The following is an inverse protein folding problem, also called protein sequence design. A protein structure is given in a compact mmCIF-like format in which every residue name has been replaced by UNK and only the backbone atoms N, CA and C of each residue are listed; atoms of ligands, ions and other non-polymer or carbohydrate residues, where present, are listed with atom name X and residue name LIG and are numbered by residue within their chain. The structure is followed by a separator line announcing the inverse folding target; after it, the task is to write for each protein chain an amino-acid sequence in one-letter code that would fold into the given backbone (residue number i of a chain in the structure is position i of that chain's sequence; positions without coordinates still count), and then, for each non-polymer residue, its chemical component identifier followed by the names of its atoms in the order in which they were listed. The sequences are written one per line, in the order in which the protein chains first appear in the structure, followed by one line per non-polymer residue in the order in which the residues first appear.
data_IF_779600412774
#
_entry.id   IF_779600412774
#
_cell.length_a   1.000
_cell.length_b   1.000
_cell.length_c   1.000
_cell.angle_alpha   90.00
_cell.angle_beta   90.00
_cell.angle_gamma   90.00
#
_symmetry.space_group_name_H-M   'P 1'
#
loop_
_entity.id
_entity.type
_entity.pdbx_description
1 polymer ?
#
# COMPACT_ATOMS: atom_id res chain seq x y z
N UNK A 1 -5.05 20.12 4.83
CA UNK A 1 -6.12 19.66 3.87
C UNK A 1 -7.64 18.98 4.27
N UNK A 2 -8.40 19.30 4.12
CA UNK A 2 -9.62 18.82 4.78
C UNK A 2 -9.63 17.32 3.82
N UNK A 3 -10.64 16.56 5.29
CA UNK A 3 -11.04 15.23 4.59
C UNK A 3 -11.84 15.03 3.27
N UNK A 4 -12.13 16.35 2.73
CA UNK A 4 -12.76 16.41 1.61
C UNK A 4 -12.87 16.36 -0.09
N UNK A 5 -10.83 16.46 -0.56
CA UNK A 5 -10.42 16.63 -1.44
C UNK A 5 -10.44 15.10 -1.68
N UNK A 6 -9.54 14.32 -1.18
CA UNK A 6 -9.62 12.93 -1.84
C UNK A 6 -11.02 12.43 -2.37
N UNK A 7 -12.30 12.64 -1.38
CA UNK A 7 -13.91 11.76 -2.15
C UNK A 7 -14.07 13.15 -2.65
N UNK A 8 -13.91 13.98 -2.86
CA UNK A 8 -14.36 15.37 -3.77
C UNK A 8 -16.06 14.65 -4.88
N UNK A 9 -17.00 15.16 -4.99
CA UNK A 9 -17.61 15.03 -6.00
C UNK A 9 -18.51 15.78 -6.45
N UNK A 10 -18.30 16.89 -7.52
CA UNK A 10 -17.43 15.31 -8.48
C UNK A 10 -16.12 15.73 -8.66
N UNK A 11 -15.63 14.54 -8.88
CA UNK A 11 -14.06 14.10 -8.71
C UNK A 11 -13.35 14.99 -10.49
N UNK A 12 -12.41 15.93 -9.98
CA UNK A 12 -11.96 16.70 -10.97
C UNK A 12 -11.48 15.93 -12.38
N UNK A 13 -11.76 16.25 -13.26
CA UNK A 13 -11.18 15.63 -14.98
C UNK A 13 -10.10 15.69 -14.94
N UNK A 14 -8.80 16.27 -14.29
CA UNK A 14 -7.36 15.88 -14.24
C UNK A 14 -7.15 16.90 -12.79
N UNK A 15 -6.28 15.99 -12.50
CA UNK A 15 -5.25 16.46 -11.46
C UNK A 15 -4.47 17.26 -11.63
N UNK A 16 -3.65 18.02 -11.15
CA UNK A 16 -2.00 18.16 -10.96
C UNK A 16 -1.12 17.04 -10.39
N UNK A 17 0.14 17.13 -10.67
CA UNK A 17 0.99 17.04 -9.95
C UNK A 17 1.05 16.76 -8.27
N UNK A 18 0.93 18.13 -7.69
CA UNK A 18 0.71 18.29 -6.84
C UNK A 18 -0.43 17.56 -5.74
N UNK A 19 -1.69 17.93 -6.32
CA UNK A 19 -2.40 16.98 -6.13
C UNK A 19 -2.58 15.66 -6.28
N UNK A 20 -2.17 15.15 -6.52
CA UNK A 20 -1.32 13.67 -6.66
C UNK A 20 -0.48 13.10 -5.73
N UNK A 21 0.24 14.14 -5.44
CA UNK A 21 1.07 13.75 -4.32
C UNK A 21 0.56 14.18 -3.28
N UNK A 22 -0.41 15.14 -3.01
CA UNK A 22 -1.82 15.57 -1.60
C UNK A 22 -2.02 14.06 -1.41
N UNK A 23 -3.02 13.16 -2.78
CA UNK A 23 -3.05 12.25 -2.00
C UNK A 23 -2.64 11.22 -1.57
N UNK A 24 -1.51 10.88 -2.35
CA UNK A 24 -0.60 9.64 -1.73
C UNK A 24 0.06 9.58 -0.76
N UNK A 25 0.21 10.78 0.10
CA UNK A 25 0.82 11.55 1.11
C UNK A 25 -0.44 11.42 2.04
N UNK A 26 -1.67 11.07 1.79
CA UNK A 26 -2.44 11.27 2.87
C UNK A 26 -3.30 9.72 2.70
N UNK A 27 -3.59 8.80 1.44
CA UNK A 27 -3.91 7.57 1.71
C UNK A 27 -2.40 6.72 2.36
N UNK A 28 -1.35 6.25 2.20
CA UNK A 28 -0.15 6.78 2.64
C UNK A 28 -0.51 6.79 4.30
N UNK A 29 -0.43 7.64 4.59
CA UNK A 29 -0.83 8.30 6.33
C UNK A 29 -1.39 7.53 6.63
N UNK A 30 -2.85 7.31 6.06
CA UNK A 30 -4.12 6.90 6.87
C UNK A 30 -3.98 5.59 6.78
N UNK A 31 -2.91 5.08 5.90
CA UNK A 31 -2.71 3.38 5.40
C UNK A 31 -1.81 3.21 6.93
N UNK A 32 -0.49 3.86 7.10
CA UNK A 32 0.22 3.82 8.50
C UNK A 32 -0.43 3.87 9.48
N UNK A 33 -1.43 4.68 9.60
CA UNK A 33 -1.66 5.08 10.93
C UNK A 33 -2.93 3.54 11.34
N UNK A 34 -3.84 3.27 10.28
CA UNK A 34 -4.76 1.71 10.44
C UNK A 34 -3.81 0.28 10.52
N UNK A 35 -2.19 0.59 10.31
CA UNK A 35 -1.82 -0.71 9.91
C UNK A 35 -0.66 -0.57 11.38
N UNK A 36 -0.74 0.44 12.33
CA UNK A 36 -0.37 0.98 13.33
C UNK A 36 1.59 0.80 12.93
N UNK A 37 2.10 1.40 11.82
CA UNK A 37 3.31 1.52 11.39
C UNK A 37 4.03 2.45 9.91
N UNK A 38 5.02 2.70 10.57
CA UNK A 38 5.37 3.93 9.45
C UNK A 38 5.77 3.15 8.02
N UNK A 39 4.86 3.57 6.90
CA UNK A 39 5.64 3.53 6.04
C UNK A 39 6.17 4.84 4.94
N UNK A 40 7.05 4.14 3.94
CA UNK A 40 8.08 5.20 3.15
C UNK A 40 7.43 4.86 1.71
N UNK A 41 6.85 5.97 0.69
CA UNK A 41 6.53 5.80 -0.28
C UNK A 41 7.60 5.26 -1.04
N UNK A 42 8.12 4.05 -2.26
CA UNK A 42 8.81 3.71 -2.87
C UNK A 42 8.47 4.51 -3.98
N UNK A 43 7.59 4.39 -4.89
CA UNK A 43 7.16 5.04 -5.97
C UNK A 43 5.79 5.22 -6.15
N UNK A 44 5.54 5.97 -6.82
CA UNK A 44 3.83 6.09 -7.37
C UNK A 44 3.33 6.46 -9.21
N UNK A 45 2.59 5.90 -9.92
CA UNK A 45 2.60 6.66 -11.13
C UNK A 45 0.83 6.32 -11.05
N UNK A 46 0.51 7.52 -12.15
CA UNK A 46 -0.91 8.17 -12.36
C UNK A 46 -1.10 7.55 -14.00
N UNK A 47 -2.40 6.40 -14.03
CA UNK A 47 -2.58 5.82 -15.13
C UNK A 47 -4.38 6.67 -15.57
N UNK A 48 -4.14 6.95 -17.21
CA UNK A 48 -5.18 7.63 -17.79
C UNK A 48 -5.68 8.87 -16.95
N UNK A 49 -4.55 9.72 -16.14
CA UNK A 49 -5.44 10.72 -15.64
C UNK A 49 -5.93 10.64 -14.75
N UNK A 50 -6.51 9.37 -14.22
CA UNK A 50 -7.82 8.85 -13.11
C UNK A 50 -7.38 7.80 -11.97
N UNK A 51 -6.67 7.08 -12.32
CA UNK A 51 -6.03 6.29 -11.21
C UNK A 51 -4.91 6.65 -10.80
N UNK A 52 -4.45 5.99 -10.05
CA UNK A 52 -2.72 5.76 -9.29
C UNK A 52 -2.70 4.47 -9.00
N UNK A 53 -1.70 4.21 -8.86
CA UNK A 53 -0.96 3.19 -8.22
C UNK A 53 0.32 3.75 -7.47
N UNK A 54 0.26 3.47 -5.90
CA UNK A 54 1.46 4.08 -4.93
C UNK A 54 1.97 2.28 -4.21
N UNK A 55 2.98 2.41 -4.68
CA UNK A 55 3.98 1.42 -3.82
C UNK A 55 4.50 2.06 -2.92
N UNK A 56 4.43 1.26 -1.37
CA UNK A 56 4.71 0.89 -0.14
C UNK A 56 5.84 0.24 0.41
N UNK A 57 6.48 0.75 1.41
CA UNK A 57 7.06 -0.19 2.44
C UNK A 57 7.77 0.48 3.63
N UNK A 58 7.55 -0.64 4.78
CA UNK A 58 8.01 -0.37 6.59
C UNK A 58 9.15 -0.11 5.93
N UNK A 59 9.68 1.31 7.12
CA UNK A 59 11.05 1.90 7.00
C UNK A 59 11.65 1.05 7.98
N UNK A 60 11.20 -0.19 9.23
CA UNK A 60 11.86 -0.49 9.94
C UNK A 60 10.55 -1.77 10.68
N UNK A 61 11.43 -2.88 10.22
CA UNK A 61 10.32 -4.52 10.84
C UNK A 61 9.28 -3.92 12.24
N UNK A 62 8.44 -4.59 11.52
CA UNK A 62 7.27 -4.25 12.98
C UNK A 62 7.25 -5.16 14.09
N UNK A 63 8.14 -6.01 13.68
CA UNK A 63 8.06 -7.11 15.07
C UNK A 63 9.96 -7.01 14.64
N UNK A 64 10.73 -6.08 15.31
CA UNK A 64 12.31 -5.97 15.09
C UNK A 64 13.18 -7.11 14.63
N UNK A 65 13.36 -8.03 16.34
CA UNK A 65 13.88 -9.77 16.09
C UNK A 65 14.07 -10.18 15.33
N UNK A 66 12.53 -10.41 14.87
CA UNK A 66 12.01 -11.72 13.72
C UNK A 66 12.05 -10.88 12.21
N UNK A 67 12.60 -9.70 12.29
CA UNK A 67 12.73 -9.05 10.98
C UNK A 67 11.80 -9.26 9.70
N UNK A 68 10.37 -8.74 10.68
CA UNK A 68 8.61 -8.94 9.81
C UNK A 68 8.87 -7.22 9.30
N UNK A 69 8.16 -7.44 7.82
CA UNK A 69 8.08 -6.64 7.54
C UNK A 69 6.76 -6.17 6.74
N UNK A 70 6.69 -4.83 6.04
CA UNK A 70 5.43 -5.53 4.42
C UNK A 70 5.82 -4.30 3.63
N UNK A 71 5.47 -5.00 2.62
CA UNK A 71 5.31 -3.81 1.26
C UNK A 71 3.80 -3.68 1.00
N UNK A 72 3.24 -2.91 0.45
CA UNK A 72 2.03 -2.94 -0.30
C UNK A 72 1.89 -1.84 -1.18
N UNK A 73 1.06 -2.29 -2.02
CA UNK A 73 0.33 -1.07 -3.27
C UNK A 73 -1.24 -0.79 -3.20
N UNK A 74 -1.03 0.29 -2.98
CA UNK A 74 -2.25 1.25 -3.01
C UNK A 74 -2.82 1.51 -4.24
N UNK A 75 -3.84 1.20 -4.19
CA UNK A 75 -4.84 1.50 -5.65
C UNK A 75 -6.09 2.58 -5.38
N UNK A 76 -5.42 3.52 -6.47
CA UNK A 76 -6.46 4.43 -6.24
C UNK A 76 -7.42 4.60 -7.54
N UNK A 77 -8.71 4.40 -7.88
CA UNK A 77 -9.43 4.99 -9.47
C UNK A 77 -10.57 5.15 -8.98
N UNK A 78 -11.41 5.83 -10.22
CA UNK A 78 -12.81 6.64 -10.11
C UNK A 78 -13.99 5.47 -11.24
N UNK A 79 -14.65 4.98 -10.07
CA UNK A 79 -15.38 3.82 -11.02
C UNK A 79 -17.00 4.61 -10.46
N UNK A 80 -17.85 5.19 -11.37
CA UNK A 80 -18.89 5.52 -11.70
C UNK A 80 -19.13 7.16 -10.77
N UNK A 81 -17.92 7.82 -10.83
CA UNK A 81 -17.83 9.39 -9.94
C UNK A 81 -17.31 9.10 -9.26
N UNK A 82 -17.29 7.67 -8.33
CA UNK A 82 -16.73 7.44 -7.24
C UNK A 82 -15.49 7.06 -7.08
N UNK A 83 -14.59 7.15 -5.79
CA UNK A 83 -13.12 6.94 -6.01
C UNK A 83 -13.48 5.74 -5.12
N UNK A 84 -12.24 4.70 -5.57
CA UNK A 84 -12.46 3.36 -4.96
C UNK A 84 -10.89 3.17 -4.75
N UNK A 85 -10.80 2.74 -3.56
CA UNK A 85 -9.36 3.13 -3.09
C UNK A 85 -9.18 1.73 -2.36
N UNK A 86 -8.02 0.82 -2.72
CA UNK A 86 -7.61 -0.74 -2.67
C UNK A 86 -6.35 -0.69 -1.95
N UNK A 87 -5.89 -1.43 -1.09
CA UNK A 87 -4.58 -1.32 -0.63
C UNK A 87 -4.23 -3.08 -0.89
N UNK A 88 -3.22 -3.58 -1.29
CA UNK A 88 -2.91 -4.96 -1.47
C UNK A 88 -1.55 -5.12 -0.63
N UNK A 89 -1.95 -5.44 0.74
CA UNK A 89 -0.11 -5.76 1.88
C UNK A 89 0.11 -6.94 1.56
N UNK A 90 1.63 -7.14 1.54
CA UNK A 90 2.52 -8.11 1.57
C UNK A 90 3.34 -8.26 2.81
N UNK A 91 2.76 -9.72 3.60
CA UNK A 91 4.09 -9.23 4.11
C UNK A 91 5.41 -10.18 4.66
N UNK A 92 6.24 -10.04 4.82
CA UNK A 92 7.78 -10.54 4.88
C UNK A 92 8.13 -10.90 6.45
N UNK A 93 9.05 -12.23 6.19
CA UNK A 93 9.85 -12.32 7.60
C UNK A 93 11.13 -12.54 6.60
N UNK A 94 12.11 -12.14 7.42
CA UNK A 94 13.39 -12.64 6.95
C UNK A 94 14.03 -12.77 5.43
N UNK A 95 13.37 -11.76 4.87
CA UNK A 95 12.74 -11.03 3.15
C UNK A 95 12.64 -12.37 2.17
N UNK A 96 11.54 -13.07 3.12
CA UNK A 96 10.73 -14.09 2.46
C UNK A 96 9.47 -14.01 2.74
N UNK A 97 8.56 -13.59 1.69
CA UNK A 97 7.25 -12.97 1.68
C UNK A 97 6.53 -14.96 2.04
N UNK A 98 5.81 -13.97 3.06
CA UNK A 98 4.83 -14.70 4.29
C UNK A 98 3.28 -15.06 2.90
N UNK A 99 3.35 -16.75 3.11
CA UNK A 99 1.68 -16.92 2.74
C UNK A 99 0.65 -17.51 3.50
N UNK A 100 -1.00 -17.53 2.96
CA UNK A 100 -1.64 -18.35 3.93
C UNK A 100 -1.14 -20.09 3.34
N UNK A 101 -1.11 -20.89 4.90
CA UNK A 101 -0.98 -22.18 4.55
C UNK A 101 -2.17 -23.07 3.31
N UNK A 102 -0.88 -23.59 2.86
CA UNK A 102 -1.59 -23.94 1.68
C UNK A 102 -1.78 -23.28 -0.27
N UNK A 103 -1.25 -21.78 0.30
CA UNK A 103 -1.00 -20.89 -1.15
C UNK A 103 0.32 -20.79 -1.21
N UNK A 104 0.79 -20.97 -2.53
CA UNK A 104 2.63 -20.61 -2.99
C UNK A 104 2.95 -18.95 -2.57
N UNK A 105 1.62 -17.91 -2.62
CA UNK A 105 1.98 -16.46 -2.47
C UNK A 105 0.50 -15.98 -1.75
N UNK A 106 0.38 -15.35 -1.20
CA UNK A 106 -0.62 -14.50 -0.16
C UNK A 106 -0.48 -13.12 -0.32
N UNK A 107 -1.42 -12.42 -0.15
CA UNK A 107 -1.62 -10.96 0.27
C UNK A 107 -3.31 -10.56 1.02
N UNK A 108 -3.16 -9.57 2.14
CA UNK A 108 -4.21 -9.18 2.67
C UNK A 108 -4.73 -8.09 1.32
N UNK A 109 -5.64 -7.96 1.23
CA UNK A 109 -7.11 -6.76 0.80
C UNK A 109 -7.26 -5.86 1.51
N UNK A 110 -6.92 -4.45 1.46
CA UNK A 110 -7.52 -3.49 2.42
C UNK A 110 -8.65 -2.46 1.84
N UNK A 111 -9.63 -2.05 1.68
CA UNK A 111 -10.50 -1.23 1.45
C UNK A 111 -10.63 0.13 2.72
N UNK A 112 -10.34 1.01 1.22
CA UNK A 112 -10.66 2.34 2.47
C UNK A 112 -12.53 3.01 1.94
N UNK A 113 -12.80 3.23 3.26
CA UNK A 113 -14.64 3.36 3.07
C UNK A 113 -14.64 4.86 4.39
N UNK A 114 -15.82 5.38 4.27
CA UNK A 114 -16.21 6.29 5.03
C UNK A 114 -15.61 6.29 6.45
N UNK A 115 -15.12 4.65 7.25
CA UNK A 115 -14.99 4.49 8.98
C UNK A 115 -13.29 4.98 8.59
N UNK A 116 -12.62 5.00 7.46
CA UNK A 116 -10.79 4.64 7.12
C UNK A 116 -11.20 2.95 6.53
N UNK A 117 -9.55 2.72 6.68
CA UNK A 117 -9.20 1.54 6.31
C UNK A 117 -9.71 -0.46 7.12
N UNK A 118 -10.17 -0.70 6.39
CA UNK A 118 -10.67 -2.20 6.79
C UNK A 118 -10.31 -3.31 6.17
N UNK A 119 -9.60 -3.95 6.29
CA UNK A 119 -9.45 -5.30 5.58
C UNK A 119 -11.11 -6.35 5.08
N UNK A 120 -10.84 -6.50 3.38
CA UNK A 120 -11.71 -7.15 2.80
C UNK A 120 -11.30 -8.75 3.25
N UNK A 121 -9.93 -9.49 3.13
CA UNK A 121 -9.87 -10.76 3.16
C UNK A 121 -8.28 -10.78 2.68
N UNK A 122 -8.04 -11.96 2.88
CA UNK A 122 -6.91 -12.69 2.54
C UNK A 122 -6.96 -13.19 1.34
N UNK A 123 -6.31 -13.37 0.36
CA UNK A 123 -6.43 -14.30 -1.40
C UNK A 123 -4.63 -14.42 -1.48
N UNK A 124 -5.01 -15.72 -2.33
CA UNK A 124 -3.87 -16.46 -3.19
C UNK A 124 -3.45 -15.29 -4.45
N UNK A 125 -2.20 -15.23 -4.32
CA UNK A 125 -1.56 -14.72 -5.36
C UNK A 125 -1.82 -15.60 -6.68
N UNK A 126 -2.90 -16.03 -7.18
CA UNK A 126 -3.07 -17.27 -8.11
C UNK A 126 -2.67 -16.65 -9.84
N UNK A 127 -2.71 -15.68 -9.92
CA UNK A 127 -2.04 -15.00 -11.74
C UNK A 127 -0.89 -14.75 -11.21
N UNK A 128 0.32 -14.70 -10.07
CA UNK A 128 1.42 -14.28 -10.09
C UNK A 128 1.62 -12.81 -10.21
N UNK A 129 -0.16 -11.84 -10.01
CA UNK A 129 0.25 -10.76 -10.04
C UNK A 129 1.15 -9.72 -9.91
N UNK A 130 1.54 -9.99 -8.40
CA UNK A 130 2.65 -9.54 -7.42
C UNK A 130 3.38 -10.32 -7.33
N UNK A 131 4.00 -11.52 -7.77
CA UNK A 131 5.18 -12.19 -8.04
C UNK A 131 6.63 -11.64 -8.33
N UNK A 132 7.51 -11.78 -7.44
CA UNK A 132 8.56 -11.04 -7.87
C UNK A 132 8.92 -9.61 -6.48
N UNK A 133 7.37 -9.54 -6.00
CA UNK A 133 7.46 -8.30 -5.09
C UNK A 133 8.80 -8.03 -4.24
N UNK A 134 9.87 -7.13 -4.04
CA UNK A 134 10.89 -6.96 -3.13
C UNK A 134 10.33 -6.90 -1.67
N UNK A 135 11.20 -7.51 -0.94
CA UNK A 135 11.27 -7.26 0.44
C UNK A 135 11.34 -6.10 1.00
N UNK A 136 10.90 -5.52 2.11
CA UNK A 136 11.51 -3.97 2.53
C UNK A 136 12.48 -4.36 2.50
N UNK A 137 13.19 -2.65 2.46
CA UNK A 137 14.88 -2.60 2.24
C UNK A 137 14.40 -1.68 3.43
N UNK A 138 15.08 -2.57 4.80
CA UNK A 138 15.81 -2.27 6.01
C UNK A 138 16.70 -1.63 5.70
N UNK A 139 17.60 -0.22 6.05
CA UNK A 139 18.81 0.05 6.12
C UNK A 139 19.70 -0.74 7.03
N UNK A 140 19.02 -1.20 7.94
CA UNK A 140 19.57 -2.37 9.29
C UNK A 140 19.71 -3.39 9.29
N UNK A 141 19.31 -4.01 7.73
CA UNK A 141 18.98 -5.60 7.49
C UNK A 141 20.83 -5.96 7.10
N UNK A 142 21.52 -5.14 6.85
CA UNK A 142 23.07 -5.25 6.59
C UNK A 142 23.74 -5.27 7.45
N UNK A 143 23.83 -6.59 8.42
CA UNK A 143 24.80 -6.74 9.49
C UNK A 143 26.36 -6.58 8.70
N UNK A 144 26.75 -5.35 8.34
CA UNK A 144 27.87 -4.52 7.76
C UNK A 144 28.35 -3.99 9.72
N UNK A 145 28.91 -5.12 10.72
CA UNK A 145 29.38 -4.43 11.36
C UNK A 145 30.48 -3.15 10.72
N UNK A 146 30.62 -2.78 11.50
CA UNK A 146 32.05 -1.62 10.67
C UNK A 146 33.52 -2.48 11.11
#
# INVERSE_FOLDING_TARGET
MSDDLIFRTPIPARRSSDEWTAIVDRLVGTLSDALGVTLRVEGWDVVDDVALTCRVATTRPIAGPLGIGLTATIGFEVIERRPVVTAFVFLFAGGTRLALRGADESYAELVYGTDGWRLAGWAEDEYGEFTGRPAPRHDEWSGRRP
#
